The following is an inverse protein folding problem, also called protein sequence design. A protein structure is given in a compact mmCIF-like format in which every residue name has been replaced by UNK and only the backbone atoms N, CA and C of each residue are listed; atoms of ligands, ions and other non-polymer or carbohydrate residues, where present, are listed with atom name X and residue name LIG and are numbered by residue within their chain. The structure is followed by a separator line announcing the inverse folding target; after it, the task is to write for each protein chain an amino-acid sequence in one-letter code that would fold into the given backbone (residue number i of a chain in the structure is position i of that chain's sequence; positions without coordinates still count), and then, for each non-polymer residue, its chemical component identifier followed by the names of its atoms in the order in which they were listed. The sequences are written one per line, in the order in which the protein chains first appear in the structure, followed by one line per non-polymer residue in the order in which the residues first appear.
data_IF_954560830748
#
_entry.id   IF_954560830748
#
_cell.length_a   1.000
_cell.length_b   1.000
_cell.length_c   1.000
_cell.angle_alpha   90.00
_cell.angle_beta   90.00
_cell.angle_gamma   90.00
#
_symmetry.space_group_name_H-M   'P 1'
#
loop_
_entity.id
_entity.type
_entity.pdbx_description
1 polymer ?
#
# COMPACT_ATOMS: atom_id res chain seq x y z
N UNK A 1 -0.88 -16.73 16.16
CA UNK A 1 -1.63 -17.37 16.94
C UNK A 1 -1.02 -18.80 17.73
N UNK A 2 -1.17 -18.80 18.46
CA UNK A 2 -0.33 -19.48 19.67
C UNK A 2 -1.26 -20.94 20.59
N UNK A 3 -2.36 -20.39 20.14
CA UNK A 3 -3.59 -21.32 20.89
C UNK A 3 -4.44 -22.07 19.62
N UNK A 4 -4.87 -23.08 19.40
CA UNK A 4 -6.01 -23.74 17.91
C UNK A 4 -7.06 -23.18 18.14
N UNK A 5 -7.89 -22.30 17.13
CA UNK A 5 -9.10 -21.95 17.39
C UNK A 5 -10.39 -22.90 18.48
N UNK A 6 -11.20 -21.98 18.99
CA UNK A 6 -11.70 -22.33 19.57
C UNK A 6 -12.98 -23.22 19.34
N UNK A 7 -13.65 -24.22 20.10
CA UNK A 7 -14.94 -24.94 19.09
C UNK A 7 -15.95 -24.74 20.15
N UNK A 8 -15.97 -24.02 21.09
CA UNK A 8 -16.84 -23.29 21.71
C UNK A 8 -16.92 -21.92 22.08
N UNK A 9 -17.83 -21.63 22.41
CA UNK A 9 -18.24 -20.06 22.79
C UNK A 9 -17.84 -19.25 24.12
N UNK A 10 -17.27 -20.06 25.08
CA UNK A 10 -16.13 -19.71 26.39
C UNK A 10 -14.77 -19.15 26.08
N UNK A 11 -15.03 -18.23 25.27
CA UNK A 11 -14.10 -17.46 25.23
C UNK A 11 -13.74 -16.54 26.66
N UNK A 12 -12.60 -16.11 26.85
CA UNK A 12 -12.21 -15.48 28.02
C UNK A 12 -11.20 -14.23 27.81
N UNK A 13 -10.92 -13.73 28.63
CA UNK A 13 -9.89 -12.38 28.38
C UNK A 13 -8.47 -12.91 28.93
N UNK A 14 -8.47 -13.76 28.91
CA UNK A 14 -7.13 -14.65 29.85
C UNK A 14 -6.72 -15.74 28.28
N UNK A 15 -7.85 -16.32 28.03
CA UNK A 15 -7.39 -17.08 26.26
C UNK A 15 -7.33 -16.27 25.79
N UNK A 16 -7.93 -15.16 25.05
CA UNK A 16 -7.62 -14.49 23.68
C UNK A 16 -6.12 -13.86 24.24
N UNK A 17 -5.66 -13.41 25.26
CA UNK A 17 -4.13 -12.75 26.07
C UNK A 17 -2.99 -14.17 25.13
N UNK A 18 -3.47 -14.80 25.95
CA UNK A 18 -2.90 -16.71 25.93
C UNK A 18 -3.07 -16.97 23.64
N UNK A 19 -3.79 -16.29 23.37
CA UNK A 19 -3.90 -16.84 22.11
C UNK A 19 -3.28 -15.86 20.60
N UNK A 20 -3.40 -14.74 21.16
CA UNK A 20 -2.67 -13.42 21.00
C UNK A 20 -0.82 -13.80 20.62
N UNK A 21 -0.27 -13.11 19.45
CA UNK A 21 1.22 -13.36 19.62
C UNK A 21 1.95 -12.85 20.83
N UNK A 22 2.78 -13.48 21.32
CA UNK A 22 3.53 -12.68 22.50
C UNK A 22 4.24 -11.52 22.33
N UNK A 23 5.18 -10.65 22.92
CA UNK A 23 5.32 -9.43 23.10
C UNK A 23 6.53 -9.49 22.11
N UNK A 24 7.31 -10.73 22.04
CA UNK A 24 8.39 -10.98 20.99
C UNK A 24 8.00 -10.70 19.34
N UNK A 25 6.82 -11.39 19.37
CA UNK A 25 6.23 -12.32 18.30
C UNK A 25 5.62 -11.29 17.52
N UNK A 26 4.87 -9.99 18.50
CA UNK A 26 4.53 -8.91 18.00
C UNK A 26 4.88 -7.71 17.83
N UNK A 27 6.38 -7.50 18.33
CA UNK A 27 7.22 -6.84 17.94
C UNK A 27 7.91 -7.20 17.15
N UNK A 28 8.26 -8.20 16.36
CA UNK A 28 8.91 -8.44 15.28
C UNK A 28 8.04 -8.62 13.90
N UNK A 29 6.65 -8.64 14.59
CA UNK A 29 5.57 -7.79 13.22
C UNK A 29 5.43 -6.12 13.02
N UNK A 30 5.50 -6.34 13.91
CA UNK A 30 5.35 -4.78 13.83
C UNK A 30 6.27 -3.97 13.19
N UNK A 31 7.83 -4.41 13.69
CA UNK A 31 9.14 -3.97 13.00
C UNK A 31 8.77 -4.19 11.38
N UNK A 32 9.07 -5.44 11.08
CA UNK A 32 8.29 -5.74 9.21
C UNK A 32 7.43 -5.33 9.05
N UNK A 33 6.15 -5.06 9.14
CA UNK A 33 5.33 -4.51 8.50
C UNK A 33 5.71 -2.74 8.35
N UNK A 34 6.10 -2.64 9.24
CA UNK A 34 7.08 -0.70 9.06
C UNK A 34 7.44 -0.59 7.82
N UNK A 35 8.88 -1.75 8.25
CA UNK A 35 10.09 -2.00 7.42
C UNK A 35 9.72 -1.82 5.43
N UNK A 36 8.42 -3.03 5.72
CA UNK A 36 8.06 -3.32 4.18
C UNK A 36 7.02 -1.98 3.76
N UNK A 37 5.94 -1.73 4.84
CA UNK A 37 4.56 -0.86 4.80
C UNK A 37 5.20 0.78 4.51
N UNK A 38 6.67 1.09 4.87
CA UNK A 38 6.52 2.50 4.92
C UNK A 38 7.05 2.95 2.87
N UNK A 39 6.75 4.39 3.23
CA UNK A 39 7.10 4.90 1.71
C UNK A 39 8.53 5.14 1.59
N UNK A 40 8.99 4.37 0.58
CA UNK A 40 10.52 4.32 -0.36
C UNK A 40 10.80 6.01 -0.11
N UNK A 41 11.78 6.81 0.20
CA UNK A 41 12.37 8.43 0.07
C UNK A 41 13.25 8.04 -1.92
N UNK A 42 13.20 6.66 -2.62
CA UNK A 42 13.56 7.10 -3.60
C UNK A 42 12.15 5.99 -4.33
N UNK A 43 11.34 6.13 -4.22
CA UNK A 43 10.66 5.06 -4.88
C UNK A 43 9.91 6.23 -6.00
N UNK A 44 9.38 5.41 -7.60
CA UNK A 44 9.59 6.29 -8.34
C UNK A 44 7.96 5.76 -8.65
N UNK A 45 6.73 6.99 -8.74
CA UNK A 45 5.61 6.69 -8.71
C UNK A 45 5.23 5.84 -10.31
N UNK A 46 4.31 5.76 -10.36
CA UNK A 46 3.49 4.64 -11.75
C UNK A 46 3.77 5.98 -12.72
N UNK A 47 4.46 5.30 -14.13
CA UNK A 47 3.93 5.90 -15.21
C UNK A 47 5.66 7.35 -14.92
N UNK A 48 6.17 7.41 -14.03
CA UNK A 48 6.80 8.49 -13.81
C UNK A 48 8.93 7.76 -13.98
N UNK A 49 9.12 7.03 -14.56
CA UNK A 49 10.18 6.61 -14.79
C UNK A 49 10.97 7.37 -15.40
N UNK A 50 12.45 7.70 -15.19
CA UNK A 50 13.13 8.84 -15.92
C UNK A 50 13.70 8.08 -17.49
N UNK A 51 13.96 6.70 -17.14
CA UNK A 51 14.43 5.99 -18.49
C UNK A 51 13.24 6.02 -19.71
N UNK A 52 14.36 6.51 -21.14
CA UNK A 52 13.22 7.04 -21.90
C UNK A 52 14.23 5.38 -22.95
N UNK A 53 13.43 4.29 -23.13
CA UNK A 53 13.45 3.09 -23.82
C UNK A 53 12.59 3.44 -25.20
N UNK A 54 11.85 4.35 -25.42
CA UNK A 54 11.17 4.33 -26.73
C UNK A 54 11.49 6.25 -27.18
N UNK A 55 12.28 6.26 -28.26
CA UNK A 55 12.73 7.78 -28.15
C UNK A 55 11.41 8.35 -29.42
N UNK A 56 10.85 7.21 -29.72
CA UNK A 56 10.03 7.80 -30.95
C UNK A 56 8.65 8.76 -30.95
N UNK A 57 8.26 9.78 -31.05
CA UNK A 57 7.71 10.56 -30.79
C UNK A 57 5.65 9.80 -30.30
N UNK A 58 5.49 9.10 -31.47
CA UNK A 58 4.35 8.69 -30.66
C UNK A 58 4.14 8.03 -29.50
N UNK A 59 5.23 7.06 -29.35
CA UNK A 59 5.21 6.49 -28.12
C UNK A 59 5.19 7.35 -26.66
N UNK A 60 5.98 8.81 -26.80
CA UNK A 60 5.94 9.49 -26.06
C UNK A 60 4.87 10.19 -25.88
N UNK A 61 4.09 10.60 -26.97
CA UNK A 61 2.69 10.92 -26.92
C UNK A 61 1.94 9.73 -26.38
N UNK A 62 1.72 8.87 -25.94
CA UNK A 62 1.42 7.48 -25.19
C UNK A 62 1.40 7.75 -23.87
N UNK A 63 2.70 7.83 -23.87
CA UNK A 63 3.48 7.88 -22.39
C UNK A 63 2.54 9.09 -21.86
N UNK A 64 2.84 10.54 -22.17
CA UNK A 64 2.36 11.79 -22.18
C UNK A 64 0.66 11.35 -21.85
N UNK A 65 0.09 10.88 -22.25
CA UNK A 65 -1.57 10.82 -22.26
C UNK A 65 -1.67 10.13 -20.81
N UNK A 66 -1.31 8.76 -20.92
CA UNK A 66 -0.74 8.24 -19.42
C UNK A 66 -0.61 8.71 -18.63
N UNK A 67 0.13 9.47 -18.25
CA UNK A 67 0.44 10.25 -16.95
C UNK A 67 -0.67 11.49 -17.27
N UNK A 68 -0.72 11.79 -18.03
CA UNK A 68 -2.07 13.13 -17.70
C UNK A 68 -3.53 12.17 -17.25
N UNK A 69 -3.74 10.93 -17.74
CA UNK A 69 -4.78 10.25 -17.07
C UNK A 69 -4.84 9.80 -15.76
N UNK A 70 -3.64 9.66 -15.22
CA UNK A 70 -2.87 9.21 -14.11
C UNK A 70 -3.29 10.27 -12.98
N UNK A 71 -2.71 12.03 -13.40
CA UNK A 71 -2.95 12.83 -12.74
C UNK A 71 -4.45 12.75 -12.18
N UNK A 72 -5.02 13.17 -13.23
CA UNK A 72 -6.64 13.44 -12.94
C UNK A 72 -7.39 12.15 -12.01
N UNK A 73 -6.89 11.05 -12.43
CA UNK A 73 -7.48 10.14 -11.56
C UNK A 73 -6.67 10.56 -10.08
N UNK A 74 -5.95 10.19 -9.97
CA UNK A 74 -4.96 10.89 -8.60
C UNK A 74 -6.19 11.84 -7.64
N UNK A 75 -6.16 13.12 -8.59
CA UNK A 75 -6.88 13.94 -7.90
C UNK A 75 -8.06 13.63 -7.66
N UNK A 76 -9.06 13.30 -8.89
CA UNK A 76 -10.12 12.40 -8.31
C UNK A 76 -10.35 11.30 -7.12
N UNK A 77 -9.80 10.74 -7.06
CA UNK A 77 -9.18 9.98 -5.54
C UNK A 77 -9.03 10.93 -4.39
N UNK A 78 -8.11 11.91 -4.58
CA UNK A 78 -8.39 12.69 -3.49
C UNK A 78 -9.25 13.26 -3.01
N UNK A 79 -10.61 14.26 -3.82
CA UNK A 79 -11.70 14.72 -4.04
C UNK A 79 -12.83 13.63 -3.21
N UNK A 80 -12.56 12.38 -3.74
CA UNK A 80 -13.49 11.45 -3.16
C UNK A 80 -13.29 11.16 -1.66
N UNK A 81 -12.01 10.99 -1.46
CA UNK A 81 -11.45 10.87 -0.56
C UNK A 81 -11.86 11.62 0.79
N UNK A 82 -12.27 12.70 0.41
CA UNK A 82 -12.54 14.09 1.40
C UNK A 82 -13.98 13.60 1.95
N UNK A 83 -14.65 12.98 1.44
CA UNK A 83 -16.49 12.84 1.87
C UNK A 83 -16.15 11.37 2.91
N UNK A 84 -14.99 10.34 2.89
CA UNK A 84 -14.51 9.41 3.32
C UNK A 84 -14.15 9.11 4.74
N UNK A 85 -14.71 8.69 5.92
CA UNK A 85 -14.76 8.49 7.30
C UNK A 85 -12.80 8.02 7.39
N UNK A 86 -12.63 6.88 6.38
CA UNK A 86 -11.32 6.24 6.24
C UNK A 86 -11.08 6.02 4.90
N UNK A 87 -9.77 7.42 4.36
CA UNK A 87 -9.63 7.63 2.98
C UNK A 87 -9.12 6.25 2.44
N UNK A 88 -9.30 5.95 0.88
CA UNK A 88 -8.46 4.94 0.49
C UNK A 88 -7.80 5.16 -0.29
N UNK A 89 -6.00 5.12 -0.09
CA UNK A 89 -4.96 5.52 -0.95
C UNK A 89 -4.41 4.76 -1.49
N UNK A 90 -4.63 3.47 -1.32
CA UNK A 90 -3.71 2.51 -1.86
C UNK A 90 -3.44 2.32 -3.52
N UNK A 91 -4.39 2.79 -4.26
CA UNK A 91 -4.45 2.99 -5.58
C UNK A 91 -4.29 3.90 -5.85
N UNK A 92 -4.13 4.86 -5.32
CA UNK A 92 -3.43 6.57 -5.50
C UNK A 92 -2.38 6.45 -6.46
N UNK A 93 -2.46 6.83 -8.02
CA UNK A 93 -1.54 6.85 -8.81
C UNK A 93 -0.03 7.29 -8.20
N UNK A 94 -0.25 8.82 -7.85
CA UNK A 94 1.01 9.39 -6.24
C UNK A 94 1.70 8.30 -5.51
N UNK A 95 1.13 7.07 -5.58
CA UNK A 95 1.41 6.44 -3.74
C UNK A 95 1.81 5.17 -4.66
N UNK A 96 1.61 4.67 -5.86
CA UNK A 96 1.69 3.35 -6.34
C UNK A 96 2.76 3.44 -7.52
N UNK A 97 4.00 2.47 -6.91
CA UNK A 97 5.01 2.64 -7.40
C UNK A 97 5.29 1.58 -8.88
N UNK A 98 6.23 2.40 -9.56
CA UNK A 98 6.15 1.77 -10.90
C UNK A 98 6.75 0.18 -10.96
N UNK A 99 7.14 -0.22 -10.15
CA UNK A 99 7.60 -1.49 -10.11
C UNK A 99 7.79 -2.55 -7.94
N UNK A 100 7.98 -3.57 -8.13
CA UNK A 100 8.13 -3.82 -7.19
C UNK A 100 9.71 -4.06 -6.69
N UNK A 101 9.79 -2.99 -5.63
CA UNK A 101 10.93 -2.92 -5.47
C UNK A 101 11.32 -3.25 -3.65
N UNK A 102 10.56 -3.11 -2.64
CA UNK A 102 10.15 -3.40 -1.33
C UNK A 102 9.76 -4.69 -0.42
#
# INVERSE_FOLDING_TARGET
MRLPPPKTKDATMEKLMATLPNPNQSTLQINVVWLLGRRQAVMVPLGQHSEEHFPNPEAKAVLKKFREELAALDKEIEIRNKSLDIPYEYLRPSLVENSVAI
#
